data_IF_790960263409
#
_entry.id   IF_790960263409
#
_cell.length_a   1.000
_cell.length_b   1.000
_cell.length_c   1.000
_cell.angle_alpha   90.00
_cell.angle_beta   90.00
_cell.angle_gamma   90.00
#
_symmetry.space_group_name_H-M   'P 1'
#
loop_
_entity.id
_entity.type
_entity.pdbx_description
1 polymer ?
#
# COMPACT_ATOMS: atom_id res chain seq x y z
N UNK A 1 -17.80 4.17 2.59
CA UNK A 1 -18.59 3.22 3.04
C UNK A 1 -17.20 2.14 3.66
N UNK A 2 -16.61 1.73 4.67
CA UNK A 2 -15.81 0.59 5.21
C UNK A 2 -17.10 -0.71 4.93
N UNK A 3 -16.99 -1.81 4.30
CA UNK A 3 -17.04 -3.01 4.72
C UNK A 3 -17.05 -3.93 6.10
N UNK A 4 -15.85 -3.75 6.86
CA UNK A 4 -15.14 -4.17 7.47
C UNK A 4 -15.97 -3.57 9.08
N UNK A 5 -16.44 -2.60 9.13
CA UNK A 5 -17.58 -1.93 10.39
C UNK A 5 -18.73 -2.39 10.04
N UNK A 6 -19.25 -3.40 9.36
CA UNK A 6 -20.43 -4.48 9.59
C UNK A 6 -20.21 -5.89 10.15
N UNK A 7 -19.12 -5.94 10.61
CA UNK A 7 -18.60 -6.86 11.54
C UNK A 7 -19.54 -7.39 12.83
N UNK A 8 -20.36 -8.42 13.26
CA UNK A 8 -20.95 -8.42 14.38
C UNK A 8 -19.83 -8.41 15.46
N UNK A 9 -20.18 -7.61 16.88
CA UNK A 9 -18.88 -7.60 17.60
C UNK A 9 -18.93 -9.21 18.38
N UNK A 10 -19.43 -9.68 18.42
CA UNK A 10 -19.44 -11.63 18.53
C UNK A 10 -18.00 -12.10 17.76
N UNK A 11 -17.52 -11.72 16.96
CA UNK A 11 -16.93 -12.10 16.03
C UNK A 11 -15.34 -11.83 15.77
N UNK A 12 -14.46 -12.28 15.74
CA UNK A 12 -13.15 -11.46 16.00
C UNK A 12 -12.80 -11.02 14.51
N UNK A 13 -12.42 -9.74 14.29
CA UNK A 13 -12.25 -9.00 13.26
C UNK A 13 -11.19 -8.91 12.74
N UNK A 14 -10.32 -8.59 11.25
CA UNK A 14 -9.41 -8.59 10.53
C UNK A 14 -9.18 -7.46 11.18
N UNK A 15 -7.36 -7.93 11.57
CA UNK A 15 -7.05 -6.17 12.15
C UNK A 15 -6.51 -5.44 11.21
N UNK A 16 -7.24 -4.38 10.88
CA UNK A 16 -6.88 -2.97 9.90
C UNK A 16 -6.57 -1.81 10.69
N UNK A 17 -5.75 -1.90 11.95
CA UNK A 17 -5.33 -1.07 12.57
C UNK A 17 -6.15 -0.58 13.76
N UNK A 18 -5.55 0.58 14.03
CA UNK A 18 -4.80 1.97 13.23
C UNK A 18 -3.43 1.01 13.86
N UNK A 19 -2.39 1.27 12.57
CA UNK A 19 -0.71 1.50 12.92
C UNK A 19 -0.38 2.21 12.90
N UNK A 20 0.56 2.41 13.83
CA UNK A 20 2.05 3.93 14.06
C UNK A 20 3.05 3.42 13.82
N UNK A 21 3.28 4.59 12.68
CA UNK A 21 4.85 4.69 12.20
C UNK A 21 5.84 5.92 12.32
N UNK A 22 6.41 5.60 13.08
CA UNK A 22 7.61 6.94 14.21
C UNK A 22 8.77 6.41 12.77
N UNK A 23 9.55 7.38 12.11
CA UNK A 23 10.16 6.93 11.37
C UNK A 23 11.45 8.42 10.84
N UNK A 24 12.62 8.47 11.35
CA UNK A 24 13.53 9.20 10.37
C UNK A 24 13.35 9.59 9.37
N UNK A 25 13.96 10.76 8.86
CA UNK A 25 13.93 10.88 7.52
C UNK A 25 14.99 10.05 6.71
N UNK A 26 15.05 10.23 5.75
CA UNK A 26 15.53 9.05 4.21
C UNK A 26 15.90 9.92 2.94
N UNK A 27 16.73 8.78 2.19
CA UNK A 27 16.96 9.47 0.97
C UNK A 27 15.59 8.70 -0.03
N UNK A 28 15.49 9.35 -1.19
CA UNK A 28 14.88 8.84 -2.61
C UNK A 28 15.90 9.27 -3.39
N UNK A 29 16.99 9.67 -3.83
CA UNK A 29 18.25 9.75 -4.80
C UNK A 29 18.71 8.30 -4.96
N UNK A 30 19.24 8.28 -5.85
CA UNK A 30 20.36 7.12 -6.35
C UNK A 30 21.02 6.56 -5.19
N UNK A 31 20.77 5.43 -4.91
CA UNK A 31 21.22 4.34 -3.76
C UNK A 31 20.42 4.73 -2.70
N UNK A 32 19.30 5.62 -2.60
CA UNK A 32 18.91 6.02 -1.74
C UNK A 32 17.75 4.51 -1.33
N UNK A 33 17.48 4.49 -0.08
CA UNK A 33 16.27 3.42 -0.18
C UNK A 33 15.01 3.96 0.81
N UNK A 34 14.58 4.90 0.75
CA UNK A 34 13.14 5.53 1.35
C UNK A 34 13.21 5.01 2.30
N UNK A 35 11.89 4.97 3.34
CA UNK A 35 11.46 4.60 4.24
C UNK A 35 10.81 3.69 4.43
N UNK A 36 9.93 3.53 3.60
CA UNK A 36 9.43 2.48 3.11
C UNK A 36 9.30 1.84 1.69
N UNK A 37 9.42 0.10 1.55
CA UNK A 37 10.13 -0.30 0.51
C UNK A 37 8.53 -0.46 -0.39
N UNK A 38 8.99 -0.67 -1.81
CA UNK A 38 7.98 -0.48 -2.74
C UNK A 38 7.14 -2.25 -2.01
N UNK A 39 5.83 -2.02 -2.09
CA UNK A 39 4.49 -3.25 -1.59
C UNK A 39 3.34 -2.66 -2.09
N UNK A 40 2.79 -3.96 -1.60
CA UNK A 40 0.94 -3.51 -2.33
C UNK A 40 0.29 -4.21 -0.98
N UNK A 41 -0.72 -3.51 -1.13
CA UNK A 41 -1.98 -3.85 0.31
C UNK A 41 -3.03 -4.68 -0.51
N UNK A 42 -3.85 -5.67 0.35
CA UNK A 42 -4.91 -6.57 -0.33
C UNK A 42 -5.84 -5.08 0.11
N UNK A 43 -5.91 -4.40 1.18
CA UNK A 43 -7.18 -3.41 1.39
C UNK A 43 -6.75 -2.08 0.77
N UNK A 44 -7.47 -1.10 0.77
CA UNK A 44 -7.86 -0.45 0.82
C UNK A 44 -7.15 0.17 2.08
N UNK A 45 -6.32 1.86 2.09
CA UNK A 45 -5.66 2.18 3.10
C UNK A 45 -5.76 3.64 3.15
N UNK A 46 -6.14 4.41 4.51
CA UNK A 46 -5.26 5.47 4.64
C UNK A 46 -4.34 6.01 5.44
N UNK A 47 -3.74 7.06 5.28
CA UNK A 47 -2.62 7.27 5.80
C UNK A 47 -2.49 8.85 6.38
N UNK A 48 -2.48 8.90 7.45
CA UNK A 48 -2.40 10.18 8.12
C UNK A 48 -1.29 10.81 8.71
N UNK A 49 -0.33 12.04 8.17
CA UNK A 49 0.53 12.40 8.87
C UNK A 49 -0.14 12.91 10.03
N UNK A 50 0.69 12.99 11.38
CA UNK A 50 -0.05 13.38 12.55
C UNK A 50 0.84 14.82 12.98
N UNK A 51 2.42 14.73 12.67
CA UNK A 51 3.61 15.55 12.94
C UNK A 51 4.90 15.26 11.92
N UNK A 52 5.52 16.09 11.47
CA UNK A 52 6.79 16.32 10.80
C UNK A 52 8.05 17.33 11.70
N UNK A 53 8.93 16.93 11.60
CA UNK A 53 10.39 18.00 12.28
C UNK A 53 10.23 19.24 11.35
N UNK A 54 10.61 19.91 11.31
CA UNK A 54 11.11 20.76 10.30
C UNK A 54 12.20 20.50 10.03
N UNK A 55 12.14 20.65 8.63
CA UNK A 55 13.18 20.77 7.52
C UNK A 55 13.34 21.71 6.62
N UNK A 56 14.35 22.47 6.01
CA UNK A 56 14.45 23.39 4.62
C UNK A 56 14.02 22.46 3.56
N UNK A 57 15.08 21.15 3.29
CA UNK A 57 14.87 20.00 2.48
C UNK A 57 13.53 19.80 2.07
N UNK A 58 12.66 19.14 3.34
CA UNK A 58 11.32 19.06 3.27
C UNK A 58 10.74 20.39 2.42
N UNK A 59 10.59 21.86 2.98
CA UNK A 59 9.98 23.07 2.56
C UNK A 59 10.44 22.80 1.27
N UNK A 60 11.22 23.01 1.12
CA UNK A 60 11.77 23.20 -0.77
C UNK A 60 11.55 22.35 -1.59
N UNK A 61 11.67 20.95 -1.37
CA UNK A 61 10.11 19.84 -2.24
C UNK A 61 8.95 19.74 -1.65
N UNK A 62 8.33 20.99 -0.86
CA UNK A 62 6.71 21.17 -0.75
C UNK A 62 6.25 19.96 0.01
N UNK A 63 6.82 18.96 0.61
CA UNK A 63 6.33 18.38 1.61
C UNK A 63 6.99 17.10 2.86
N UNK A 64 6.79 16.78 3.55
CA UNK A 64 7.74 15.97 4.87
C UNK A 64 8.08 14.58 4.32
N UNK A 65 7.21 14.14 3.73
CA UNK A 65 7.17 12.80 3.09
C UNK A 65 6.77 12.84 1.50
N UNK A 66 7.84 11.57 0.54
CA UNK A 66 7.16 11.53 -0.78
C UNK A 66 6.48 10.31 -1.11
N UNK A 67 5.47 10.17 -1.42
CA UNK A 67 4.37 8.83 -1.98
C UNK A 67 4.87 8.89 -3.88
N UNK A 68 4.92 7.16 -3.91
CA UNK A 68 4.84 6.91 -5.25
C UNK A 68 4.14 6.15 -5.24
N UNK A 69 2.47 6.18 -5.61
CA UNK A 69 1.52 5.39 -5.90
C UNK A 69 1.91 4.55 -7.07
N UNK A 70 1.72 3.38 -7.45
CA UNK A 70 1.55 3.02 -9.28
C UNK A 70 -0.02 2.36 -9.12
N UNK A 71 -0.47 2.66 -10.57
CA UNK A 71 -1.37 2.38 -10.89
C UNK A 71 -1.37 0.46 -10.65
N UNK A 72 -3.18 0.03 -10.25
CA UNK A 72 -2.68 -1.23 -10.28
C UNK A 72 -2.50 -2.30 -11.06
N UNK A 73 -2.82 -1.64 -12.33
CA UNK A 73 -2.94 -2.76 -13.78
C UNK A 73 -1.54 -2.32 -14.36
N UNK A 74 -0.93 -1.56 -13.73
CA UNK A 74 1.01 -1.76 -14.11
C UNK A 74 1.99 -2.25 -13.32
N UNK A 75 0.74 -3.81 -12.23
CA UNK A 75 2.04 -4.22 -11.39
C UNK A 75 2.66 -5.50 -12.14
N UNK A 76 2.50 -5.71 -13.36
CA UNK A 76 2.64 -7.08 -13.53
C UNK A 76 3.92 -6.31 -14.18
N UNK A 77 3.64 -5.38 -15.27
CA UNK A 77 4.74 -4.59 -16.12
C UNK A 77 6.11 -3.77 -14.93
N UNK A 78 5.54 -3.60 -13.61
CA UNK A 78 6.70 -3.10 -12.74
C UNK A 78 7.34 -4.43 -12.11
N UNK A 79 6.63 -5.16 -11.83
CA UNK A 79 7.46 -6.77 -11.65
C UNK A 79 8.51 -7.25 -12.51
N UNK A 80 8.12 -6.95 -13.46
CA UNK A 80 9.24 -6.78 -14.69
C UNK A 80 10.45 -6.60 -14.86
N UNK A 81 10.00 -4.94 -14.71
CA UNK A 81 10.99 -3.95 -14.52
C UNK A 81 11.71 -4.29 -13.47
N UNK A 82 11.23 -4.76 -12.16
CA UNK A 82 12.28 -5.24 -11.50
C UNK A 82 12.96 -6.25 -11.05
N UNK A 83 12.36 -7.04 -11.93
CA UNK A 83 13.06 -8.49 -12.01
C UNK A 83 14.53 -8.40 -13.24
N UNK A 84 14.36 -7.55 -14.06
CA UNK A 84 15.40 -7.02 -15.13
C UNK A 84 16.28 -6.18 -14.05
N UNK A 85 16.33 -4.98 -13.50
CA UNK A 85 16.79 -3.91 -13.10
C UNK A 85 17.49 -4.72 -11.75
N UNK A 86 17.37 -5.81 -11.29
CA UNK A 86 17.49 -6.40 -10.40
C UNK A 86 19.30 -7.58 -10.06
N UNK A 87 20.12 -7.46 -9.36
CA UNK A 87 21.27 -8.26 -10.10
C UNK A 87 21.06 -10.17 -9.20
N UNK A 88 19.81 -10.09 -8.81
CA UNK A 88 19.66 -11.45 -8.36
C UNK A 88 18.45 -12.08 -8.81
N UNK A 89 18.12 -13.30 -8.92
CA UNK A 89 16.45 -13.96 -9.25
C UNK A 89 15.72 -13.58 -7.93
N UNK A 90 14.73 -12.83 -8.16
CA UNK A 90 13.76 -12.65 -7.68
C UNK A 90 12.90 -13.53 -7.77
N UNK A 91 11.34 -13.92 -7.11
CA UNK A 91 9.97 -14.81 -7.42
C UNK A 91 9.66 -13.83 -7.83
N UNK A 92 8.58 -12.95 -6.61
CA UNK A 92 8.22 -11.75 -6.34
C UNK A 92 8.82 -10.77 -6.07
N UNK A 93 9.39 -9.32 -6.62
CA UNK A 93 9.79 -8.41 -6.41
C UNK A 93 9.18 -7.48 -5.36
N UNK A 94 7.59 -7.67 -5.73
CA UNK A 94 6.95 -6.75 -5.01
C UNK A 94 6.48 -6.98 -3.43
N UNK A 95 6.25 -8.50 -3.83
CA UNK A 95 5.81 -9.21 -2.45
C UNK A 95 6.91 -9.28 -1.60
N UNK A 96 8.27 -9.51 -2.12
CA UNK A 96 9.38 -9.51 -1.26
C UNK A 96 9.58 -8.42 -0.78
N UNK A 97 9.26 -6.85 -0.40
CA UNK A 97 8.84 -5.82 -0.44
C UNK A 97 10.93 -5.22 0.03
N UNK A 98 11.46 -6.02 -0.88
CA UNK A 98 12.94 -5.51 -1.13
C UNK A 98 13.47 -4.04 -1.48
N UNK A 99 12.69 -3.41 -2.66
CA UNK A 99 12.95 -3.04 -4.05
C UNK A 99 12.51 -1.47 -3.50
N UNK A 100 13.33 -0.48 -3.65
CA UNK A 100 12.91 1.36 -3.25
C UNK A 100 13.66 1.54 -4.89
N UNK A 101 12.24 2.15 -5.40
CA UNK A 101 12.44 2.61 -6.95
C UNK A 101 12.92 4.11 -6.79
N UNK A 102 14.35 4.32 -7.45
CA UNK A 102 15.50 5.82 -7.30
C UNK A 102 14.53 6.40 -8.22
N UNK A 103 14.72 7.91 -8.00
CA UNK A 103 14.32 8.60 -9.02
C UNK A 103 14.96 8.65 -10.27
N UNK A 104 16.10 8.48 -10.52
CA UNK A 104 16.74 7.75 -11.79
C UNK A 104 16.11 6.70 -12.32
N UNK A 105 15.77 5.61 -11.56
CA UNK A 105 15.08 4.28 -11.96
C UNK A 105 13.71 4.33 -12.23
N UNK A 106 12.83 5.67 -11.86
CA UNK A 106 11.66 5.92 -12.02
C UNK A 106 11.38 6.79 -12.94
N UNK A 107 12.36 7.40 -13.93
CA UNK A 107 12.63 8.08 -15.17
C UNK A 107 12.47 6.87 -16.23
N UNK A 108 13.67 6.13 -15.67
CA UNK A 108 13.67 4.67 -17.05
C UNK A 108 12.81 3.32 -16.96
N UNK A 109 11.63 4.13 -15.78
CA UNK A 109 10.46 3.01 -15.73
C UNK A 109 9.18 4.07 -16.60
N UNK A 110 9.38 4.67 -16.66
CA UNK A 110 8.30 5.96 -17.23
C UNK A 110 8.69 5.59 -18.77
N UNK A 111 10.76 5.82 -18.62
CA UNK A 111 10.70 5.64 -20.58
C UNK A 111 10.77 4.73 -21.41
N UNK A 112 11.15 3.32 -20.80
CA UNK A 112 11.37 2.18 -21.12
C UNK A 112 10.08 1.32 -21.39
N UNK A 113 8.96 1.69 -19.88
CA UNK A 113 7.53 0.67 -19.69
C UNK A 113 6.19 1.87 -19.63
N UNK A 114 6.89 2.86 -19.60
CA UNK A 114 4.85 3.74 -19.81
C UNK A 114 5.08 3.92 -18.61
N UNK A 115 5.11 3.50 -17.28
CA UNK A 115 4.88 3.64 -15.84
C UNK A 115 5.07 4.92 -15.23
N UNK A 116 4.38 5.57 -14.82
CA UNK A 116 3.89 6.71 -14.17
C UNK A 116 3.29 6.69 -12.97
N UNK A 117 4.03 6.57 -11.74
CA UNK A 117 3.39 6.64 -10.57
C UNK A 117 2.74 8.12 -10.10
N UNK A 118 1.37 8.25 -9.37
CA UNK A 118 1.06 9.02 -8.77
C UNK A 118 1.95 9.52 -7.87
N UNK A 119 2.61 10.66 -7.80
CA UNK A 119 3.62 11.56 -6.60
C UNK A 119 2.94 12.32 -5.95
N UNK A 120 2.62 12.47 -4.17
CA UNK A 120 2.12 12.64 -3.66
C UNK A 120 3.15 12.96 -2.26
N UNK A 121 3.78 14.82 -2.24
CA UNK A 121 3.88 14.90 -1.06
C UNK A 121 3.35 15.03 0.16
N UNK A 122 3.62 14.71 1.45
CA UNK A 122 2.30 14.86 2.36
C UNK A 122 2.91 15.04 3.43
N UNK A 123 2.28 16.56 3.95
CA UNK A 123 2.33 17.53 5.42
C UNK A 123 1.61 16.81 6.36
N UNK A 124 2.10 17.32 7.52
CA UNK A 124 1.19 17.14 8.64
C UNK A 124 -0.37 17.46 8.66
N UNK A 125 -0.96 16.87 8.92
CA UNK A 125 -2.69 16.95 8.84
C UNK A 125 -3.48 16.46 7.61
N UNK A 126 -2.41 15.79 6.63
CA UNK A 126 -3.08 15.43 5.31
C UNK A 126 -2.95 13.69 5.37
N UNK A 127 -4.10 13.55 4.65
CA UNK A 127 -4.56 12.06 4.58
C UNK A 127 -3.98 11.81 3.04
N UNK A 128 -2.93 10.71 2.87
CA UNK A 128 -3.02 9.72 1.71
C UNK A 128 -3.90 8.57 1.46
N UNK A 129 -4.86 8.55 0.47
CA UNK A 129 -5.47 7.15 0.40
C UNK A 129 -5.20 6.33 -0.83
N UNK A 130 -4.64 4.86 -0.48
CA UNK A 130 -3.96 4.00 -0.93
C UNK A 130 -5.08 2.81 -1.18
N UNK A 131 -5.20 2.65 -2.73
CA UNK A 131 -6.43 1.74 -3.21
C UNK A 131 -5.85 0.26 -3.27
N UNK A 132 -6.54 -0.57 -2.73
CA UNK A 132 -6.23 -1.83 -3.00
C UNK A 132 -5.03 -2.62 -4.33
N UNK A 133 -4.18 -2.94 -3.95
CA UNK A 133 -3.40 -3.32 -4.91
C UNK A 133 -2.65 -2.67 -6.17
N UNK A 134 -2.69 -0.67 -5.32
CA UNK A 134 -1.67 -0.21 -5.89
C UNK A 134 -0.30 -0.19 -5.35
N UNK A 135 0.40 -0.32 -5.77
CA UNK A 135 2.05 -1.40 -5.29
C UNK A 135 2.58 0.52 -5.11
N UNK A 136 3.16 0.93 -3.75
CA UNK A 136 3.41 2.27 -3.40
C UNK A 136 4.68 1.50 -2.53
N UNK A 137 5.58 3.23 -2.56
CA UNK A 137 6.73 3.29 -1.75
C UNK A 137 6.26 4.74 -0.94
N UNK A 138 7.51 4.72 -0.19
CA UNK A 138 7.45 6.37 0.83
C UNK A 138 8.75 6.85 1.07
N UNK A 139 9.38 7.87 0.79
CA UNK A 139 10.25 8.65 1.60
C UNK A 139 10.07 9.71 2.58
N UNK A 140 10.50 9.24 3.51
CA UNK A 140 10.46 10.72 4.51
C UNK A 140 11.65 11.58 4.57
N UNK A 141 10.85 12.61 3.90
CA UNK A 141 12.13 13.69 4.11
C UNK A 141 12.81 14.58 5.29
N UNK A 142 12.00 14.10 6.36
CA UNK A 142 12.01 14.59 7.21
C UNK A 142 11.45 13.48 8.44
N UNK A 143 11.50 13.45 9.76
CA UNK A 143 11.38 12.61 10.95
C UNK A 143 9.94 13.31 10.69
N UNK A 144 9.39 12.28 11.14
CA UNK A 144 7.96 12.15 10.97
C UNK A 144 7.64 11.20 11.60
N UNK A 145 5.58 11.06 12.28
CA UNK A 145 4.58 10.95 12.87
C UNK A 145 3.65 10.48 11.96
N UNK A 146 3.12 8.99 12.05
CA UNK A 146 2.28 8.73 10.61
C UNK A 146 1.03 7.87 11.61
N UNK A 147 -0.24 7.74 10.86
CA UNK A 147 -1.06 6.80 11.42
C UNK A 147 -1.87 6.23 10.30
N UNK A 148 -2.02 5.12 9.93
CA UNK A 148 -2.88 4.79 8.78
C UNK A 148 -3.14 3.55 9.33
N UNK A 149 -5.17 3.19 9.09
CA UNK A 149 -5.96 2.30 8.95
C UNK A 149 -6.20 1.69 7.39
N UNK A 150 -6.47 0.36 7.78
CA UNK A 150 -6.58 -0.28 6.69
C UNK A 150 -8.52 -0.56 6.42
N UNK A 151 -8.90 -0.18 5.17
CA UNK A 151 -10.42 -0.34 5.01
C UNK A 151 -10.94 -1.61 3.79
N UNK A 152 -12.33 -1.67 3.73
CA UNK A 152 -12.26 -2.38 2.58
C UNK A 152 -13.89 -1.40 1.91
N UNK A 153 -13.44 -1.15 0.94
CA UNK A 153 -14.02 -0.15 0.17
C UNK A 153 -15.10 -1.27 -0.49
N UNK A 154 -16.73 -1.35 -0.83
CA UNK A 154 -17.41 -1.91 -2.17
C UNK A 154 -16.51 -1.82 -3.37
N UNK A 155 -16.08 -0.79 -3.53
CA UNK A 155 -15.30 -0.93 -5.00
C UNK A 155 -14.23 -1.29 -5.15
N UNK A 156 -13.56 -1.88 -4.47
CA UNK A 156 -12.06 -2.72 -4.31
C UNK A 156 -12.15 -4.37 -4.30
N UNK A 157 -13.61 -4.52 -3.56
CA UNK A 157 -13.68 -6.09 -3.22
C UNK A 157 -13.20 -7.09 -4.38
N UNK A 158 -13.50 -6.88 -5.72
CA UNK A 158 -13.15 -7.98 -6.91
C UNK A 158 -11.57 -7.87 -6.35
N UNK A 159 -10.60 -6.57 -6.70
CA UNK A 159 -9.36 -6.02 -6.01
C UNK A 159 -9.04 -7.00 -5.14
N UNK A 160 -9.46 -6.88 -4.06
CA UNK A 160 -9.02 -7.60 -3.01
C UNK A 160 -9.49 -9.37 -2.84
N UNK A 161 -10.00 -9.86 -3.59
CA UNK A 161 -10.03 -11.03 -3.81
C UNK A 161 -9.45 -11.85 -4.16
N UNK A 162 -8.47 -10.79 -5.59
CA UNK A 162 -7.58 -11.53 -6.77
C UNK A 162 -6.55 -11.49 -6.12
N UNK A 163 -6.07 -10.69 -5.33
CA UNK A 163 -4.98 -10.39 -4.24
C UNK A 163 -4.95 -11.50 -3.53
N UNK A 164 -6.08 -12.06 -2.84
CA UNK A 164 -5.92 -12.90 -2.14
C UNK A 164 -5.66 -14.16 -2.79
N UNK A 165 -6.27 -14.59 -3.57
CA UNK A 165 -6.35 -15.71 -4.63
C UNK A 165 -4.97 -15.88 -5.11
N UNK A 166 -4.22 -14.81 -6.08
CA UNK A 166 -2.94 -14.73 -6.03
C UNK A 166 -1.95 -14.96 -4.59
N UNK A 167 -1.86 -14.45 -3.61
CA UNK A 167 -1.11 -14.60 -2.44
C UNK A 167 -0.97 -15.86 -2.07
N UNK A 168 -2.26 -16.76 -2.19
CA UNK A 168 -2.85 -18.55 -1.95
C UNK A 168 -1.56 -19.13 -3.37
N UNK A 169 -1.47 -19.01 -4.49
CA UNK A 169 -1.10 -19.55 -5.82
C UNK A 169 0.21 -19.31 -5.08
N UNK A 170 1.00 -18.36 -4.57
CA UNK A 170 2.26 -18.13 -3.98
C UNK A 170 2.62 -19.10 -2.97
N UNK A 171 1.99 -19.40 -2.33
CA UNK A 171 2.15 -19.95 -0.65
C UNK A 171 3.40 -21.29 -0.35
N UNK A 172 3.86 -21.24 -1.64
CA UNK A 172 4.71 -22.20 -1.37
C UNK A 172 5.94 -21.75 -1.31
N UNK A 173 6.18 -20.00 -1.89
CA UNK A 173 7.08 -19.17 -1.98
C UNK A 173 7.64 -18.51 -0.48
N UNK A 174 8.28 -18.43 -0.42
CA UNK A 174 8.60 -17.54 1.30
C UNK A 174 8.06 -16.27 1.13
N UNK A 175 6.99 -16.02 2.06
CA UNK A 175 6.24 -14.84 1.83
C UNK A 175 5.37 -14.58 1.43
N UNK A 176 4.62 -15.78 0.58
CA UNK A 176 2.92 -16.36 0.62
C UNK A 176 2.02 -16.37 1.84
N UNK A 177 1.17 -16.45 2.67
CA UNK A 177 0.26 -16.59 3.30
C UNK A 177 -0.97 -17.24 3.14
N UNK A 178 -1.13 -18.27 3.92
CA UNK A 178 -2.00 -19.66 2.95
C UNK A 178 -3.83 -18.58 3.64
N UNK A 179 -3.58 -18.18 4.61
CA UNK A 179 -4.41 -17.87 5.48
C UNK A 179 -5.04 -16.28 4.91
N UNK A 180 -6.76 -16.32 5.07
CA UNK A 180 -7.66 -15.14 4.39
C UNK A 180 -7.20 -14.16 5.80
N UNK A 181 -6.26 -13.68 6.15
CA UNK A 181 -6.24 -12.80 7.23
C UNK A 181 -6.99 -11.82 6.95
N UNK A 182 -7.81 -11.30 5.89
CA UNK A 182 -9.01 -10.13 5.73
C UNK A 182 -10.14 -11.04 6.25
N UNK A 183 -10.70 -12.06 5.95
CA UNK A 183 -11.97 -12.88 6.41
C UNK A 183 -12.61 -12.20 5.11
N UNK A 184 -12.22 -11.98 3.75
CA UNK A 184 -13.00 -11.11 2.60
C UNK A 184 -14.06 -12.23 2.95
N UNK A 185 -14.70 -12.99 2.60
CA UNK A 185 -16.21 -13.81 2.54
C UNK A 185 -16.73 -13.67 3.96
N UNK A 186 -16.48 -13.82 4.81
CA UNK A 186 -16.93 -13.83 5.96
C UNK A 186 -17.49 -11.86 6.15
N UNK A 187 -16.81 -11.39 5.94
CA UNK A 187 -16.90 -9.69 5.44
C UNK A 187 -18.28 -9.20 5.09
N UNK A 188 -18.19 -10.00 3.46
CA UNK A 188 -18.89 -9.57 2.45
C UNK A 188 -20.16 -9.93 2.99
N UNK A 189 -20.38 -11.70 3.57
CA UNK A 189 -21.46 -12.27 3.99
C UNK A 189 -22.12 -11.67 5.56
N UNK A 190 -21.55 -10.74 6.15
CA UNK A 190 -22.16 -10.04 7.27
C UNK A 190 -22.55 -8.83 6.85
N UNK A 191 -21.74 -8.38 6.00
CA UNK A 191 -22.13 -6.63 5.03
C UNK A 191 -23.75 -6.70 4.31
N UNK A 192 -23.62 -8.11 3.18
CA UNK A 192 -24.91 -8.90 3.00
C UNK A 192 -26.18 -9.11 3.94
N UNK A 193 -25.85 -9.28 4.99
CA UNK A 193 -27.18 -9.57 5.64
C UNK A 193 -27.69 -8.69 6.63
N UNK A 194 -26.76 -7.73 6.85
CA UNK A 194 -26.79 -6.39 7.58
C UNK A 194 -28.09 -5.40 6.27
N UNK A 195 -27.48 -5.21 5.21
CA UNK A 195 -27.90 -4.41 4.43
C UNK A 195 -29.46 -5.37 3.92
N UNK A 196 -29.39 -6.31 4.04
CA UNK A 196 -30.36 -7.01 3.63
C UNK A 196 -31.88 -6.80 4.66
N UNK A 197 -31.48 -6.95 5.80
CA UNK A 197 -32.13 -6.48 7.39
C UNK A 197 -32.70 -5.30 7.07
N UNK A 198 -31.73 -4.11 6.52
CA UNK A 198 -31.87 -2.76 6.56
C UNK A 198 -33.26 -2.31 5.23
N UNK A 199 -33.25 -3.18 3.90
CA UNK A 199 -34.00 -3.09 3.22
C UNK A 199 -35.47 -3.69 3.40
N UNK A 200 -35.77 -4.36 4.58
CA UNK A 200 -36.63 -4.85 4.89
C UNK A 200 -37.58 -4.20 5.87
N UNK A 201 -36.99 -3.27 6.65
CA UNK A 201 -37.23 -2.44 7.08
C UNK A 201 -37.39 -1.34 6.74
#
# INVERSE_FOLDING_TARGET
MNLAARFPEDLVTPDLGPKMYIAHASSDALGGQGTTKLHLDITDAVNIMTFAAESETAKKRGGAAVWDIFPADATDRLRTFLRTTSSKPVDDPVLRQTFYISTPQLEQLRDEYGIVPWRIYQNPGEAVFIPAGCAHQVCNLTSCIKVACDFVSPHCIRRCKDLIDGNRGLAGIKGGKKEDVLQLKTLMMCAWEEMSRRQAT
#
